data_IF_205885120932
#
_entry.id   IF_205885120932
#
_cell.length_a   1.000
_cell.length_b   1.000
_cell.length_c   1.000
_cell.angle_alpha   90.00
_cell.angle_beta   90.00
_cell.angle_gamma   90.00
#
_symmetry.space_group_name_H-M   'P 1'
#
loop_
_entity.id
_entity.type
_entity.pdbx_description
1 polymer ?
#
# COMPACT_ATOMS: atom_id res chain seq x y z
N UNK A 1 4.81 -2.48 4.62
CA UNK A 1 3.95 -1.76 5.09
C UNK A 1 3.10 -0.69 5.20
N UNK A 2 4.18 0.41 4.28
CA UNK A 2 3.36 1.50 4.08
C UNK A 2 2.56 1.40 3.01
N UNK A 3 2.78 0.58 2.44
CA UNK A 3 2.28 0.37 0.78
C UNK A 3 0.57 0.03 0.97
N UNK A 4 0.43 -0.99 2.08
CA UNK A 4 -0.53 -1.16 2.13
C UNK A 4 -1.91 0.22 2.79
N UNK A 5 -1.07 0.97 3.24
CA UNK A 5 -2.07 2.00 4.06
C UNK A 5 -2.47 3.26 2.58
N UNK A 6 -1.74 3.14 1.38
CA UNK A 6 -2.18 3.97 0.24
C UNK A 6 -2.91 2.96 -0.20
N UNK A 7 -3.02 2.06 -0.15
CA UNK A 7 -4.40 0.86 -1.03
C UNK A 7 -5.33 0.63 0.08
N UNK A 8 -5.59 1.35 1.42
CA UNK A 8 -6.66 1.46 2.11
C UNK A 8 -7.27 2.62 1.75
N UNK A 9 -6.92 3.15 1.06
CA UNK A 9 -7.40 4.33 0.21
C UNK A 9 -8.04 4.30 -1.37
N UNK A 10 -7.87 3.25 -1.42
CA UNK A 10 -8.59 2.67 -2.66
C UNK A 10 -7.60 2.04 -3.79
N UNK A 11 -8.13 1.17 -4.74
CA UNK A 11 -7.23 0.38 -5.71
C UNK A 11 -6.00 1.64 -6.48
N UNK A 12 -4.73 0.67 -6.82
CA UNK A 12 -3.61 2.16 -7.17
C UNK A 12 -3.00 1.69 -8.16
N UNK A 13 -2.68 2.11 -9.30
CA UNK A 13 -1.69 1.73 -10.15
C UNK A 13 0.15 2.04 -9.55
N UNK A 14 0.51 0.58 -10.22
CA UNK A 14 2.25 0.77 -10.14
C UNK A 14 2.51 2.25 -9.48
N UNK A 15 3.01 3.11 -10.63
CA UNK A 15 3.49 4.61 -10.91
C UNK A 15 2.93 5.11 -9.40
N UNK A 16 1.27 5.12 -9.20
CA UNK A 16 1.04 6.00 -8.03
C UNK A 16 1.35 5.40 -6.78
N UNK A 17 2.06 4.10 -6.11
CA UNK A 17 2.53 3.81 -4.98
C UNK A 17 3.83 4.34 -5.67
N UNK A 18 4.09 4.21 -6.12
CA UNK A 18 5.67 4.76 -6.54
C UNK A 18 5.65 6.38 -6.00
N UNK A 19 5.01 6.87 -6.83
CA UNK A 19 4.67 8.50 -5.93
C UNK A 19 4.64 8.39 -4.92
N UNK A 20 3.52 7.89 -4.51
CA UNK A 20 3.07 7.99 -2.93
C UNK A 20 3.88 7.41 -1.97
N UNK A 21 4.40 6.72 -2.27
CA UNK A 21 5.95 5.96 -1.57
C UNK A 21 7.29 6.63 -1.74
N UNK A 22 7.41 8.23 -1.35
CA UNK A 22 9.00 8.18 -1.42
C UNK A 22 10.28 7.78 -1.44
N UNK A 23 11.47 7.74 -2.06
CA UNK A 23 12.44 7.56 -2.19
C UNK A 23 12.52 5.72 -2.22
N UNK A 24 11.45 4.75 -2.72
CA UNK A 24 11.22 3.62 -2.55
C UNK A 24 11.51 3.39 -4.05
N UNK A 25 12.96 1.77 -4.25
CA UNK A 25 13.06 1.94 -5.75
C UNK A 25 12.19 0.86 -6.38
N UNK A 26 11.92 1.11 -7.42
CA UNK A 26 11.20 0.25 -8.45
C UNK A 26 11.20 -1.32 -7.67
N UNK A 27 12.44 -1.84 -7.45
CA UNK A 27 12.82 -3.30 -7.20
C UNK A 27 12.02 -3.33 -5.62
N UNK A 28 12.31 -2.70 -4.99
CA UNK A 28 12.10 -2.78 -3.83
C UNK A 28 10.24 -2.77 -3.57
N UNK A 29 9.63 -2.05 -4.39
CA UNK A 29 8.05 -1.71 -4.72
C UNK A 29 7.68 -2.93 -5.16
N UNK A 30 8.27 -3.74 -6.30
CA UNK A 30 8.06 -4.88 -6.71
C UNK A 30 7.89 -6.04 -5.36
N UNK A 31 9.22 -6.45 -5.00
CA UNK A 31 9.13 -6.89 -3.93
C UNK A 31 7.95 -6.90 -2.94
N UNK A 32 7.62 -5.97 -2.32
CA UNK A 32 6.59 -5.86 -1.48
C UNK A 32 5.51 -6.35 -1.24
N UNK A 33 5.03 -5.45 -3.14
CA UNK A 33 3.86 -6.12 -3.46
C UNK A 33 3.61 -7.88 -3.73
N UNK A 34 4.62 -8.21 -4.26
CA UNK A 34 4.67 -9.49 -5.08
C UNK A 34 4.38 -10.21 -3.26
N UNK A 35 5.26 -10.28 -1.99
CA UNK A 35 4.86 -10.67 -0.95
C UNK A 35 3.53 -10.15 -0.21
N UNK A 36 2.63 -9.29 -0.86
CA UNK A 36 1.47 -9.10 -0.20
C UNK A 36 0.28 -9.81 -1.41
N UNK A 37 0.53 -10.10 -1.95
CA UNK A 37 -0.08 -11.16 -3.57
C UNK A 37 0.18 -12.54 -2.84
N UNK A 38 1.08 -12.57 -2.88
CA UNK A 38 1.89 -13.98 -2.26
C UNK A 38 0.87 -14.22 -0.90
N UNK A 39 0.54 -13.59 -0.45
CA UNK A 39 0.27 -13.41 1.26
C UNK A 39 -1.66 -13.38 1.26
N UNK A 40 -2.02 -12.98 0.07
CA UNK A 40 -3.01 -13.29 -0.35
C UNK A 40 -3.87 -11.51 0.02
N UNK A 41 -2.99 -10.72 0.88
CA UNK A 41 -3.62 -9.55 1.16
C UNK A 41 -4.19 -8.48 -0.01
N UNK A 42 -3.37 -8.85 -1.20
CA UNK A 42 -3.77 -7.98 -2.58
C UNK A 42 -4.21 -8.54 -3.55
N UNK A 43 -4.43 -8.08 -4.69
CA UNK A 43 -5.31 -8.62 -5.72
C UNK A 43 -4.39 -7.77 -6.67
N UNK A 44 -3.92 -8.32 -7.72
CA UNK A 44 -3.34 -7.33 -9.18
C UNK A 44 -4.67 -7.60 -10.13
N UNK A 45 -4.66 -6.99 -10.55
CA UNK A 45 -6.20 -6.69 -11.38
C UNK A 45 -5.14 -6.26 -12.67
N UNK A 46 -5.49 -6.56 -14.49
CA UNK A 46 -5.19 -6.45 -15.51
C UNK A 46 -6.32 -5.85 -16.24
N UNK A 47 -6.43 -5.09 -16.54
CA UNK A 47 -7.57 -4.11 -17.00
C UNK A 47 -7.40 -3.81 -18.73
N UNK A 48 -7.87 -4.87 -19.64
CA UNK A 48 -7.45 -4.93 -20.98
C UNK A 48 -8.23 -3.57 -21.83
N UNK A 49 -7.96 -2.50 -21.42
CA UNK A 49 -8.26 -1.33 -22.47
C UNK A 49 -6.75 -0.94 -22.76
N UNK A 50 -7.39 0.33 -23.87
CA UNK A 50 -6.10 0.92 -24.34
C UNK A 50 -5.70 2.10 -23.72
N UNK A 51 -4.87 2.59 -23.34
CA UNK A 51 -3.87 1.69 -22.93
C UNK A 51 -4.03 0.74 -22.22
N UNK A 52 -3.65 -0.53 -21.46
CA UNK A 52 -3.34 -1.24 -20.94
C UNK A 52 -3.08 -0.72 -19.45
N UNK A 53 -4.29 -0.84 -18.45
CA UNK A 53 -3.86 -0.54 -17.23
C UNK A 53 -3.66 -2.17 -16.10
N UNK A 54 -3.07 -1.94 -15.54
CA UNK A 54 -2.48 -2.89 -13.81
C UNK A 54 -2.90 -1.79 -12.41
N UNK A 55 -3.76 -2.51 -11.78
CA UNK A 55 -4.01 -1.84 -10.68
C UNK A 55 -3.98 -3.29 -9.45
N UNK A 56 -3.83 -2.59 -8.24
CA UNK A 56 -3.44 -3.10 -7.05
C UNK A 56 -4.80 -2.66 -5.88
N UNK A 57 -5.27 -3.85 -5.59
CA UNK A 57 -6.11 -3.40 -4.66
C UNK A 57 -5.80 -4.44 -3.17
N UNK A 58 -6.25 -3.72 -2.17
CA UNK A 58 -6.94 -4.87 -0.78
C UNK A 58 -7.47 -5.53 -1.26
N UNK A 59 -7.80 -7.11 -0.62
CA UNK A 59 -8.80 -7.88 -1.09
C UNK A 59 -9.39 -7.86 0.43
N UNK A 60 -10.57 -8.56 0.45
CA UNK A 60 -11.21 -8.91 1.97
C UNK A 60 -10.47 -9.01 3.19
N UNK A 61 -9.70 -10.17 3.20
CA UNK A 61 -8.30 -10.30 3.75
C UNK A 61 -7.51 -9.41 4.17
N UNK A 62 -7.02 -8.58 2.81
CA UNK A 62 -6.34 -7.90 2.72
C UNK A 62 -6.61 -6.30 3.54
N UNK A 63 -8.05 -6.36 3.95
CA UNK A 63 -8.92 -4.63 4.90
C UNK A 63 -8.92 -5.53 6.24
N UNK A 64 -8.60 -6.21 6.71
CA UNK A 64 -8.59 -6.69 8.22
C UNK A 64 -7.15 -5.94 8.74
N UNK A 65 -6.06 -5.64 8.00
CA UNK A 65 -5.41 -4.92 7.95
C UNK A 65 -5.65 -3.34 8.69
N UNK A 66 -6.19 -2.80 8.41
CA UNK A 66 -6.79 -1.58 8.82
C UNK A 66 -6.78 -0.85 9.56
N UNK A 67 -7.01 -2.00 10.76
CA UNK A 67 -7.15 -1.35 12.27
C UNK A 67 -5.61 -1.19 12.93
N UNK A 68 -4.97 -2.33 11.97
CA UNK A 68 -3.10 -2.18 12.16
C UNK A 68 -2.57 -1.48 11.83
N UNK A 69 -3.08 -0.61 10.82
CA UNK A 69 -2.33 -0.07 10.07
C UNK A 69 -3.07 1.67 10.85
N UNK A 70 -4.38 1.34 11.14
CA UNK A 70 -4.82 2.76 12.03
C UNK A 70 -3.59 2.77 13.47
N UNK A 71 -3.62 1.58 13.96
CA UNK A 71 -2.67 1.68 15.24
C UNK A 71 -1.74 2.33 15.16
N UNK A 72 -0.61 1.82 14.30
CA UNK A 72 0.39 2.37 13.80
C UNK A 72 0.79 3.61 13.55
N UNK A 73 -0.75 4.15 12.64
CA UNK A 73 -0.52 5.78 12.71
C UNK A 73 -0.93 6.55 13.96
N UNK A 74 -1.82 6.13 14.67
CA UNK A 74 -1.76 7.25 15.44
C UNK A 74 -0.30 7.14 16.74
N UNK A 75 0.14 5.87 17.06
CA UNK A 75 1.17 5.81 17.56
C UNK A 75 2.29 6.72 17.21
N UNK A 76 2.55 6.61 15.40
CA UNK A 76 3.46 7.87 14.85
C UNK A 76 2.98 9.23 15.32
N UNK A 77 1.92 9.30 15.13
CA UNK A 77 1.45 10.99 15.41
C UNK A 77 1.94 11.08 17.15
N UNK A 78 1.55 10.32 18.19
CA UNK A 78 2.02 10.53 19.63
C UNK A 78 3.51 10.65 19.35
N UNK A 79 4.10 9.67 18.81
CA UNK A 79 5.87 10.04 18.43
C UNK A 79 5.96 11.66 18.23
N UNK A 80 5.73 12.48 17.44
CA UNK A 80 5.64 13.14 16.93
C UNK A 80 5.36 14.38 17.42
N UNK A 81 4.47 14.26 18.44
CA UNK A 81 3.95 15.28 19.17
C UNK A 81 5.03 15.22 20.85
N UNK A 82 5.87 13.87 21.08
CA UNK A 82 6.28 13.62 22.73
C UNK A 82 7.72 14.20 21.91
N UNK A 83 7.89 14.61 20.59
CA UNK A 83 9.59 15.09 20.29
C UNK A 83 9.36 16.47 19.84
N UNK A 84 8.25 17.14 19.49
CA UNK A 84 7.98 18.59 19.65
C UNK A 84 8.40 19.21 20.53
N UNK A 85 9.44 20.07 20.49
CA UNK A 85 10.47 21.06 21.84
C UNK A 85 9.06 22.08 22.50
#
# INVERSE_FOLDING_TARGET
MLIVSFLLEGPKRFNELRRDVPNISQRMLTLDLRALEEAGLIQRTVFAEVPVKVEYRLTDDGQRLRPVIHALREFGLWLKERDRP
#
